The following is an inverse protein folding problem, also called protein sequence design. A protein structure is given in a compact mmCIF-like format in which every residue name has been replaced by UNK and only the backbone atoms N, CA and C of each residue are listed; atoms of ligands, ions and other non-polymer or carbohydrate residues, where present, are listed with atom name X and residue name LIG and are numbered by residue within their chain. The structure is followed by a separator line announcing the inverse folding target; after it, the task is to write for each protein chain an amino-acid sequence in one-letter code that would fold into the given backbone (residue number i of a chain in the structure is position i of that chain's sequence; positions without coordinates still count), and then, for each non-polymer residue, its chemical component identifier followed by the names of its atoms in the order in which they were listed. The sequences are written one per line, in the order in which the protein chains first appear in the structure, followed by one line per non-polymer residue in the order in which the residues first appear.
data_IF_023699057350
#
_entry.id   IF_023699057350
#
_cell.length_a   1.000
_cell.length_b   1.000
_cell.length_c   1.000
_cell.angle_alpha   90.00
_cell.angle_beta   90.00
_cell.angle_gamma   90.00
#
_symmetry.space_group_name_H-M   'P 1'
#
loop_
_entity.id
_entity.type
_entity.pdbx_description
1 polymer ?
#
# COMPACT_ATOMS: atom_id res chain seq x y z
N UNK A 1 5.33 2.62 20.53
CA UNK A 1 6.20 3.60 21.77
C UNK A 1 6.81 4.40 20.54
N UNK A 2 7.21 5.52 20.67
CA UNK A 2 8.17 7.05 19.56
C UNK A 2 9.52 6.27 19.36
N UNK A 3 9.91 5.90 18.60
CA UNK A 3 10.86 5.28 17.61
C UNK A 3 11.86 6.65 17.59
N UNK A 4 13.07 6.84 17.84
CA UNK A 4 13.84 7.99 17.67
C UNK A 4 14.56 7.53 16.43
N UNK A 5 14.98 8.61 15.34
CA UNK A 5 15.10 8.73 14.08
C UNK A 5 16.86 7.96 14.12
N UNK A 6 17.94 8.88 15.20
CA UNK A 6 19.31 7.64 15.89
C UNK A 6 18.60 6.39 15.34
N UNK A 7 17.98 5.62 16.04
CA UNK A 7 17.79 4.32 16.50
C UNK A 7 17.63 3.11 14.84
N UNK A 8 17.25 4.07 14.10
CA UNK A 8 16.28 3.85 13.16
C UNK A 8 17.68 3.46 12.44
N UNK A 9 17.68 2.03 10.99
CA UNK A 9 18.88 1.90 9.87
C UNK A 9 18.68 2.90 9.01
N UNK A 10 19.25 3.23 8.31
CA UNK A 10 20.12 4.16 7.22
C UNK A 10 19.13 3.67 5.89
N UNK A 11 18.97 2.13 5.80
CA UNK A 11 17.98 2.16 4.65
C UNK A 11 16.75 1.74 4.80
N UNK A 12 16.32 1.87 6.33
CA UNK A 12 14.77 1.58 6.39
C UNK A 12 14.19 3.08 5.72
N UNK A 13 12.97 2.41 5.51
CA UNK A 13 12.08 3.52 5.03
C UNK A 13 11.18 4.12 6.14
N UNK A 14 11.20 5.86 5.66
CA UNK A 14 10.05 6.35 6.86
C UNK A 14 9.54 7.46 5.33
N UNK A 15 7.89 7.43 6.07
CA UNK A 15 7.45 8.45 5.56
C UNK A 15 6.91 9.59 6.15
N UNK A 16 7.09 10.97 4.92
CA UNK A 16 7.30 12.26 5.55
C UNK A 16 5.70 12.57 5.30
N UNK A 17 4.86 12.72 6.43
CA UNK A 17 3.20 13.71 5.62
C UNK A 17 3.42 14.78 5.79
N UNK A 18 2.33 15.61 4.72
CA UNK A 18 1.98 16.57 5.40
C UNK A 18 3.21 17.96 4.18
N UNK A 19 3.92 17.48 3.20
CA UNK A 19 4.55 18.03 2.58
C UNK A 19 3.84 18.75 0.95
N UNK A 20 4.26 20.13 0.28
CA UNK A 20 3.42 20.50 0.03
C UNK A 20 3.00 19.92 -1.37
N UNK A 21 4.01 18.56 -1.96
CA UNK A 21 3.33 17.93 -2.82
C UNK A 21 2.90 16.65 -2.61
N UNK A 22 2.40 16.47 -0.95
CA UNK A 22 1.71 15.41 -0.91
C UNK A 22 2.61 14.09 0.59
N UNK A 23 2.37 13.20 0.52
CA UNK A 23 3.19 12.14 1.43
C UNK A 23 4.43 11.76 0.53
N UNK A 24 5.76 12.08 1.09
CA UNK A 24 6.61 11.50 1.05
C UNK A 24 7.90 10.35 1.62
N UNK A 25 7.72 8.83 0.40
CA UNK A 25 8.60 8.16 0.82
C UNK A 25 10.06 7.86 0.60
N UNK A 26 10.67 8.05 1.55
CA UNK A 26 12.36 7.85 1.43
C UNK A 26 13.36 7.10 2.22
N UNK A 27 14.48 6.90 2.12
CA UNK A 27 15.40 6.12 3.28
C UNK A 27 15.49 7.17 4.36
N UNK A 28 15.97 6.93 5.26
CA UNK A 28 16.66 7.61 6.88
C UNK A 28 17.69 8.27 6.10
N UNK A 29 19.00 7.38 5.29
CA UNK A 29 20.19 8.08 5.25
C UNK A 29 20.31 9.38 3.65
N UNK A 30 18.34 9.23 3.15
CA UNK A 30 18.47 10.20 2.01
C UNK A 30 17.56 11.44 2.88
N UNK A 31 17.10 11.34 3.84
CA UNK A 31 16.45 12.25 4.08
C UNK A 31 17.98 13.34 5.49
N UNK A 32 18.51 12.26 6.28
CA UNK A 32 19.42 12.99 6.97
C UNK A 32 20.38 13.89 6.00
N UNK A 33 20.74 13.67 4.47
CA UNK A 33 21.64 14.20 3.61
C UNK A 33 20.84 15.24 3.19
N UNK A 34 19.91 15.01 3.29
CA UNK A 34 18.84 16.30 2.67
C UNK A 34 17.69 17.17 3.66
N UNK A 35 18.16 16.84 4.57
CA UNK A 35 17.28 17.23 6.06
C UNK A 35 16.86 19.34 5.63
N UNK A 36 17.68 19.96 5.22
CA UNK A 36 17.33 21.15 5.29
C UNK A 36 16.35 21.49 4.54
N UNK A 37 15.92 21.14 3.23
CA UNK A 37 15.84 20.65 2.01
C UNK A 37 14.02 20.44 3.00
N UNK A 38 14.17 19.43 3.07
CA UNK A 38 12.62 18.34 3.73
C UNK A 38 12.32 19.92 5.05
N UNK A 39 13.04 20.37 5.54
CA UNK A 39 12.64 21.23 6.46
C UNK A 39 12.03 22.48 5.89
N UNK A 40 12.95 22.92 4.91
CA UNK A 40 12.32 24.41 3.89
C UNK A 40 11.09 24.16 3.40
N UNK A 41 10.73 22.69 3.08
CA UNK A 41 9.97 21.85 2.00
C UNK A 41 8.35 21.29 2.78
N UNK A 42 8.96 20.45 4.55
CA UNK A 42 7.71 20.69 4.71
C UNK A 42 7.00 21.04 6.29
N UNK A 43 5.52 21.68 6.17
CA UNK A 43 5.41 22.08 7.41
C UNK A 43 5.43 21.17 8.73
N UNK A 44 6.66 21.54 9.87
CA UNK A 44 6.60 21.24 11.21
C UNK A 44 7.12 19.79 10.42
N UNK A 45 8.12 19.65 9.57
CA UNK A 45 8.98 18.43 9.52
C UNK A 45 8.86 17.31 10.59
N UNK A 46 9.38 17.69 12.04
CA UNK A 46 9.53 16.86 12.96
C UNK A 46 8.46 16.05 13.71
N UNK A 47 7.25 16.85 13.15
CA UNK A 47 6.20 16.40 13.68
C UNK A 47 5.07 15.46 13.18
N UNK A 48 6.08 15.19 11.69
CA UNK A 48 5.32 14.65 10.63
C UNK A 48 5.83 13.41 10.17
N UNK A 49 6.86 13.13 10.46
CA UNK A 49 8.11 11.68 10.14
C UNK A 49 7.36 10.55 10.97
N UNK A 50 7.64 9.46 10.51
CA UNK A 50 6.87 8.03 10.79
C UNK A 50 7.85 7.40 10.01
N UNK A 51 7.83 5.86 10.78
CA UNK A 51 8.26 4.87 10.43
C UNK A 51 7.04 3.89 9.26
N UNK A 52 7.65 2.79 8.64
CA UNK A 52 6.92 2.54 7.58
C UNK A 52 6.53 1.10 7.92
N UNK A 53 5.52 0.17 7.46
CA UNK A 53 5.14 -0.98 7.05
C UNK A 53 4.62 -0.71 5.57
N UNK A 54 6.09 -1.96 5.21
CA UNK A 54 5.62 -2.16 3.49
C UNK A 54 4.47 -3.05 3.03
N UNK A 55 3.04 -2.46 2.53
CA UNK A 55 2.03 -2.94 2.10
C UNK A 55 2.92 -4.06 0.70
N UNK A 56 1.90 -5.01 0.21
CA UNK A 56 1.93 -5.56 -1.19
C UNK A 56 0.89 -5.63 -1.85
N UNK A 57 0.59 -5.37 -3.12
CA UNK A 57 -0.83 -5.80 -3.61
C UNK A 57 -0.98 -6.91 -3.34
N UNK A 58 -2.07 -7.27 -2.65
CA UNK A 58 -2.76 -8.38 -2.83
C UNK A 58 -4.02 -8.89 -3.69
N UNK A 59 -4.08 -8.87 -4.60
CA UNK A 59 -5.56 -8.98 -5.23
C UNK A 59 -6.09 -10.96 -5.53
N UNK A 60 -7.23 -10.80 -4.83
CA UNK A 60 -7.66 -12.58 -5.21
C UNK A 60 -8.52 -12.80 -6.30
N UNK A 61 -8.56 -13.29 -6.82
CA UNK A 61 -9.29 -13.50 -8.03
C UNK A 61 -10.78 -13.89 -7.70
N UNK A 62 -10.83 -14.56 -6.75
CA UNK A 62 -11.89 -14.56 -6.19
C UNK A 62 -13.09 -13.77 -5.47
N UNK A 63 -12.14 -12.90 -4.47
CA UNK A 63 -13.07 -11.87 -4.69
C UNK A 63 -13.23 -10.63 -5.45
N UNK A 64 -12.36 -10.85 -6.40
CA UNK A 64 -12.80 -9.43 -7.76
C UNK A 64 -13.87 -10.27 -8.24
N UNK A 65 -13.76 -11.51 -8.65
CA UNK A 65 -14.94 -11.08 -9.25
C UNK A 65 -16.70 -11.75 -8.37
N UNK A 66 -16.47 -12.26 -7.66
CA UNK A 66 -17.83 -11.94 -6.63
C UNK A 66 -17.96 -10.19 -6.52
N UNK A 67 -17.04 -9.62 -6.58
CA UNK A 67 -17.49 -8.36 -6.21
C UNK A 67 -18.26 -7.57 -7.74
N UNK A 68 -17.79 -8.29 -9.01
CA UNK A 68 -17.93 -8.10 -10.21
C UNK A 68 -19.59 -8.74 -10.34
N UNK A 69 -19.61 -9.98 -9.88
CA UNK A 69 -21.01 -10.63 -9.61
C UNK A 69 -21.92 -9.63 -9.45
N UNK A 70 -21.65 -9.25 -8.04
CA UNK A 70 -22.86 -8.72 -7.65
C UNK A 70 -23.07 -7.16 -8.03
N UNK A 71 -22.36 -6.43 -8.84
CA UNK A 71 -22.89 -5.39 -8.98
C UNK A 71 -23.64 -5.33 -10.28
N UNK A 72 -23.43 -6.86 -11.16
CA UNK A 72 -24.21 -6.86 -12.51
C UNK A 72 -25.35 -7.48 -11.88
N UNK A 73 -25.38 -8.42 -11.00
CA UNK A 73 -26.71 -8.95 -10.44
C UNK A 73 -27.83 -8.19 -10.06
N UNK A 74 -27.42 -6.54 -9.59
CA UNK A 74 -28.56 -5.55 -9.53
C UNK A 74 -29.58 -5.71 -11.32
N UNK A 75 -29.47 -5.87 -12.15
CA UNK A 75 -29.92 -5.93 -13.32
C UNK A 75 -29.98 -7.18 -13.77
N UNK A 76 -29.77 -8.30 -13.15
CA UNK A 76 -30.65 -9.64 -13.52
C UNK A 76 -31.93 -10.24 -12.55
N UNK A 77 -31.84 -11.53 -13.44
CA UNK A 77 -33.34 -12.27 -12.88
C UNK A 77 -32.62 -12.47 -11.23
N UNK A 78 -33.47 -12.87 -11.22
CA UNK A 78 -33.75 -13.51 -8.99
C UNK A 78 -32.77 -14.77 -9.37
N UNK A 79 -31.67 -14.82 -8.51
CA UNK A 79 -31.15 -16.20 -8.24
C UNK A 79 -29.72 -16.15 -9.16
N UNK A 80 -29.91 -15.43 -10.33
CA UNK A 80 -28.80 -15.20 -11.12
C UNK A 80 -27.35 -15.41 -10.79
N UNK A 81 -26.99 -14.47 -9.86
CA UNK A 81 -25.40 -14.70 -9.18
C UNK A 81 -25.42 -15.95 -8.21
N UNK A 82 -26.64 -16.48 -7.37
CA UNK A 82 -25.93 -17.78 -6.96
C UNK A 82 -25.99 -18.53 -8.16
N UNK A 83 -25.89 -18.52 -9.33
CA UNK A 83 -25.90 -19.99 -10.43
C UNK A 83 -24.69 -19.40 -11.09
N UNK A 84 -24.45 -18.10 -11.35
CA UNK A 84 -22.86 -17.93 -11.81
C UNK A 84 -21.76 -18.54 -10.97
N UNK A 85 -22.20 -17.68 -9.59
CA UNK A 85 -21.56 -18.00 -8.33
C UNK A 85 -20.60 -19.85 -8.73
N UNK A 86 -21.85 -20.52 -8.27
CA UNK A 86 -21.83 -22.00 -8.39
C UNK A 86 -21.40 -22.78 -9.90
N UNK A 87 -21.23 -22.09 -10.86
CA UNK A 87 -20.97 -22.44 -11.97
C UNK A 87 -19.27 -22.04 -12.08
N UNK A 88 -18.95 -21.26 -11.03
CA UNK A 88 -17.52 -20.91 -11.13
C UNK A 88 -16.30 -22.45 -10.63
N UNK A 89 -15.63 -22.70 -11.30
CA UNK A 89 -14.38 -23.60 -10.73
C UNK A 89 -13.35 -23.09 -9.81
N UNK A 90 -12.45 -23.93 -9.02
CA UNK A 90 -11.74 -24.03 -8.70
C UNK A 90 -10.36 -23.76 -10.05
N UNK A 91 -10.63 -24.21 -10.94
CA UNK A 91 -9.57 -24.10 -12.30
C UNK A 91 -9.57 -22.76 -12.81
N UNK A 92 -11.47 -22.37 -12.72
CA UNK A 92 -11.50 -21.01 -13.19
C UNK A 92 -10.25 -19.84 -12.63
N UNK A 93 -10.37 -20.11 -11.23
CA UNK A 93 -10.07 -19.18 -9.96
C UNK A 93 -8.87 -19.14 -10.09
N UNK A 94 -7.93 -20.63 -10.24
CA UNK A 94 -6.61 -20.73 -10.52
C UNK A 94 -5.99 -19.72 -11.74
N UNK A 95 -6.56 -20.12 -12.96
CA UNK A 95 -6.18 -19.14 -13.69
C UNK A 95 -6.28 -17.96 -14.30
N UNK A 96 -7.43 -17.36 -13.62
CA UNK A 96 -7.17 -16.17 -13.16
C UNK A 96 -6.18 -15.01 -12.24
N UNK A 97 -6.50 -15.92 -11.25
CA UNK A 97 -5.15 -15.61 -10.51
C UNK A 97 -3.96 -15.95 -10.89
N UNK A 98 -3.57 -16.71 -11.94
CA UNK A 98 -2.09 -16.79 -12.25
C UNK A 98 -1.82 -15.67 -12.86
N UNK A 99 -3.37 -15.02 -13.83
CA UNK A 99 -3.29 -13.83 -14.90
C UNK A 99 -2.52 -12.87 -13.35
N UNK A 100 -3.71 -12.38 -12.53
CA UNK A 100 -3.54 -11.16 -11.77
C UNK A 100 -1.83 -11.27 -11.23
N UNK A 101 -1.04 -12.47 -10.56
CA UNK A 101 -0.02 -12.99 -10.07
C UNK A 101 0.93 -12.16 -11.00
N UNK A 102 0.64 -12.96 -12.09
CA UNK A 102 1.98 -12.43 -13.67
C UNK A 102 1.71 -10.76 -13.64
N UNK A 103 0.90 -10.19 -13.75
CA UNK A 103 0.73 -8.52 -13.79
C UNK A 103 1.71 -7.88 -12.64
N UNK A 104 1.18 -8.75 -11.23
CA UNK A 104 1.73 -8.13 -9.77
C UNK A 104 3.88 -8.66 -9.90
N UNK A 105 3.57 -9.32 -10.84
CA UNK A 105 5.02 -9.77 -10.87
C UNK A 105 5.86 -8.34 -11.48
N UNK A 106 5.18 -7.60 -12.66
CA UNK A 106 6.00 -7.15 -13.59
C UNK A 106 6.33 -5.60 -12.67
N UNK A 107 6.06 -5.55 -11.77
CA UNK A 107 6.51 -4.17 -11.01
C UNK A 107 6.70 -4.99 -9.33
N UNK A 108 6.93 -3.33 -8.23
CA UNK A 108 7.46 -3.59 -7.14
C UNK A 108 6.02 -4.05 -6.84
N UNK A 109 5.11 -3.60 -6.83
CA UNK A 109 3.55 -3.54 -6.51
C UNK A 109 3.54 -3.35 -5.12
N UNK A 110 4.15 -2.20 -4.19
CA UNK A 110 4.06 -1.85 -3.19
C UNK A 110 3.61 -0.82 -2.41
N UNK A 111 3.88 -0.20 -1.71
CA UNK A 111 3.07 1.09 -0.73
C UNK A 111 3.47 0.99 0.70
N UNK A 112 3.82 2.14 0.84
CA UNK A 112 4.47 1.93 2.14
C UNK A 112 2.87 2.87 3.14
N UNK A 113 3.07 2.23 4.36
CA UNK A 113 1.89 2.74 5.25
C UNK A 113 2.63 3.20 6.30
N UNK A 114 2.53 4.61 6.92
CA UNK A 114 2.21 4.84 8.45
C UNK A 114 2.18 3.66 9.32
N UNK A 115 3.31 3.69 10.03
CA UNK A 115 3.27 2.52 11.72
C UNK A 115 3.68 3.13 12.73
N UNK A 116 4.74 3.55 13.22
CA UNK A 116 4.71 4.57 14.34
C UNK A 116 5.78 5.52 13.78
N UNK A 117 5.18 6.85 14.65
CA UNK A 117 6.08 8.20 15.00
C UNK A 117 6.84 7.96 15.24
N UNK A 118 8.11 8.89 14.29
CA UNK A 118 9.77 9.29 14.64
C UNK A 118 9.96 10.45 15.85
N UNK A 119 10.99 9.90 16.75
CA UNK A 119 10.88 11.18 17.54
C UNK A 119 12.21 11.87 16.86
N UNK A 120 12.38 13.25 16.97
CA UNK A 120 13.38 13.64 16.44
C UNK A 120 14.42 14.05 17.11
N UNK A 121 15.93 13.36 16.80
CA UNK A 121 17.12 13.79 17.99
C UNK A 121 18.52 13.92 17.43
N UNK A 122 18.16 14.49 16.34
CA UNK A 122 19.45 14.89 16.00
C UNK A 122 19.91 16.32 15.58
#
# INVERSE_FOLDING_TARGET
MCKKLSEIKNDDMLIIKNTGSGDIVLSKDELVQNLDYYRETSNNLEENIYTTIQYKANIQALDMLEIAIDNESENMYECWDFDIKRAITDDDIEEIQNIIDRILSKGSNISYIENEKVEFDL
#
